data_IF_885640650442
#
_entry.id   IF_885640650442
#
_cell.length_a   1.000
_cell.length_b   1.000
_cell.length_c   1.000
_cell.angle_alpha   90.00
_cell.angle_beta   90.00
_cell.angle_gamma   90.00
#
_symmetry.space_group_name_H-M   'P 1'
#
loop_
_entity.id
_entity.type
_entity.pdbx_description
1 polymer ?
#
# COMPACT_ATOMS: atom_id res chain seq x y z
N UNK A 1 -4.47 5.40 -11.88
CA UNK A 1 -6.02 4.50 -11.42
C UNK A 1 -6.37 5.30 -10.83
N UNK A 2 -6.79 6.02 -9.97
CA UNK A 2 -7.58 6.97 -9.12
C UNK A 2 -8.32 8.15 -9.93
N UNK A 3 -7.56 8.97 -11.00
CA UNK A 3 -7.74 10.22 -11.62
C UNK A 3 -8.16 9.35 -12.98
N UNK A 4 -8.02 8.10 -13.51
CA UNK A 4 -8.99 7.09 -14.73
C UNK A 4 -10.38 6.83 -14.18
N UNK A 5 -10.73 6.64 -12.62
CA UNK A 5 -11.90 6.29 -12.24
C UNK A 5 -12.67 7.66 -11.89
N UNK A 6 -12.39 9.08 -12.08
CA UNK A 6 -13.37 10.13 -12.07
C UNK A 6 -13.58 9.96 -10.23
N UNK A 7 -12.42 9.65 -9.37
CA UNK A 7 -13.50 9.23 -7.84
C UNK A 7 -13.31 11.21 -7.65
N UNK A 8 -14.14 11.65 -6.59
CA UNK A 8 -14.07 12.81 -6.19
C UNK A 8 -13.39 12.76 -4.83
N UNK A 9 -11.89 12.63 -4.94
CA UNK A 9 -11.03 12.75 -4.27
C UNK A 9 -10.44 14.01 -3.84
N UNK A 10 -10.35 14.77 -2.78
CA UNK A 10 -10.16 15.94 -3.14
C UNK A 10 -8.67 16.28 -2.51
N UNK A 11 -7.86 15.47 -1.36
CA UNK A 11 -6.46 15.73 -0.84
C UNK A 11 -6.26 13.93 -1.21
N UNK A 12 -5.26 13.98 -0.94
CA UNK A 12 -4.14 12.94 -1.28
C UNK A 12 -2.71 13.10 -0.87
N UNK A 13 -2.79 12.80 0.25
CA UNK A 13 -1.21 12.12 0.86
C UNK A 13 -0.49 10.74 0.82
N UNK A 14 0.70 10.92 1.03
CA UNK A 14 1.18 9.25 1.17
C UNK A 14 2.19 9.76 2.12
N UNK A 15 2.74 9.27 3.19
CA UNK A 15 3.96 9.24 4.13
C UNK A 15 4.82 7.99 4.09
N UNK A 16 5.70 7.97 3.80
CA UNK A 16 6.61 6.48 3.35
C UNK A 16 7.91 6.35 4.99
N UNK A 17 7.47 5.24 5.68
CA UNK A 17 8.59 4.70 6.53
C UNK A 17 9.14 3.81 6.33
N UNK A 18 10.48 3.87 6.54
CA UNK A 18 11.21 2.92 6.34
C UNK A 18 11.91 2.63 7.61
N UNK A 19 11.82 1.07 8.35
CA UNK A 19 12.61 0.76 9.10
C UNK A 19 14.12 -0.10 8.92
N UNK A 20 15.11 -0.02 9.41
CA UNK A 20 16.57 -0.32 9.11
C UNK A 20 16.95 -1.06 10.08
N UNK A 21 17.50 -2.44 10.05
CA UNK A 21 18.14 -3.01 11.04
C UNK A 21 19.39 -2.70 10.11
N UNK A 22 20.31 -2.32 12.03
CA UNK A 22 22.18 -2.10 11.23
C UNK A 22 22.36 -3.87 11.98
N UNK A 23 23.72 -4.15 10.81
CA UNK A 23 24.64 -5.51 11.39
C UNK A 23 23.53 -6.54 10.48
N UNK A 24 22.58 -6.82 9.59
CA UNK A 24 22.47 -7.52 8.66
C UNK A 24 22.67 -7.36 6.70
N UNK A 25 23.15 -8.11 6.30
CA UNK A 25 23.50 -8.18 5.17
C UNK A 25 22.75 -8.05 4.35
N UNK A 26 20.70 -7.97 4.92
CA UNK A 26 20.16 -7.27 4.49
C UNK A 26 19.95 -6.09 5.55
N UNK A 27 19.92 -4.71 5.24
CA UNK A 27 19.63 -3.84 6.31
C UNK A 27 18.08 -3.31 6.26
N UNK A 28 17.14 -3.90 5.60
CA UNK A 28 16.07 -3.43 5.42
C UNK A 28 14.97 -4.58 6.57
N UNK A 29 14.07 -4.11 7.37
CA UNK A 29 12.95 -4.73 8.29
C UNK A 29 12.01 -4.53 7.36
N UNK A 30 10.87 -3.84 7.26
CA UNK A 30 10.04 -3.36 6.79
C UNK A 30 9.82 -2.06 6.08
N UNK A 31 9.00 -1.18 5.27
CA UNK A 31 8.44 0.04 4.79
C UNK A 31 6.96 -0.55 5.31
N UNK A 32 6.55 0.76 5.77
CA UNK A 32 5.38 1.30 6.14
C UNK A 32 4.64 2.37 5.43
N UNK A 33 3.59 2.68 4.23
CA UNK A 33 3.04 3.48 3.52
C UNK A 33 2.05 3.96 4.31
N UNK A 34 1.93 5.43 4.96
CA UNK A 34 0.22 5.95 5.39
C UNK A 34 -0.38 6.91 4.38
N UNK A 35 -1.54 6.06 3.86
CA UNK A 35 -2.56 6.82 3.01
C UNK A 35 -3.22 7.60 3.27
N UNK A 36 -3.44 8.65 3.30
CA UNK A 36 -4.47 9.35 3.42
C UNK A 36 -5.42 10.03 2.27
N UNK A 37 -6.93 9.80 2.52
CA UNK A 37 -7.30 10.67 1.23
C UNK A 37 -8.46 11.44 2.23
N UNK A 38 -9.16 12.48 1.24
CA UNK A 38 -10.20 13.37 1.53
C UNK A 38 -11.25 13.40 0.55
N UNK A 39 -12.61 13.15 0.75
CA UNK A 39 -13.48 13.66 -0.57
C UNK A 39 -14.52 12.81 -0.29
N UNK A 40 -15.51 12.81 -1.06
CA UNK A 40 -17.14 12.71 -1.15
C UNK A 40 -17.20 11.23 -1.95
N UNK A 41 -16.31 10.09 -1.34
CA UNK A 41 -16.04 8.89 -2.06
C UNK A 41 -16.92 7.60 -1.25
N UNK A 42 -17.14 6.73 -1.86
CA UNK A 42 -17.80 5.41 -1.14
C UNK A 42 -16.62 4.60 -0.26
N UNK A 43 -16.37 4.50 0.97
CA UNK A 43 -15.43 3.27 1.27
C UNK A 43 -15.30 2.31 0.29
N UNK A 44 -16.04 1.36 -0.16
CA UNK A 44 -15.86 0.73 -1.12
C UNK A 44 -14.88 0.63 -1.98
N UNK A 45 -15.67 2.04 -2.81
CA UNK A 45 -14.56 2.60 -3.86
C UNK A 45 -13.18 2.42 -3.50
N UNK A 46 -12.84 3.34 -2.34
CA UNK A 46 -11.20 3.57 -2.02
C UNK A 46 -10.85 2.26 -1.76
N UNK A 47 -11.27 1.34 -1.08
CA UNK A 47 -11.02 -0.36 -1.00
C UNK A 47 -10.56 -0.98 -1.87
N UNK A 48 -11.65 -1.14 -2.94
CA UNK A 48 -10.65 -1.69 -4.37
C UNK A 48 -9.73 -0.53 -5.18
N UNK A 49 -9.78 0.79 -4.99
CA UNK A 49 -8.77 1.32 -5.42
C UNK A 49 -7.25 1.06 -4.61
N UNK A 50 -7.73 1.17 -3.68
CA UNK A 50 -6.02 0.63 -2.45
C UNK A 50 -5.75 -0.76 -2.95
N UNK A 51 -6.56 -1.74 -3.33
CA UNK A 51 -6.02 -3.08 -3.29
C UNK A 51 -5.57 -3.27 -4.78
N UNK A 52 -6.49 -2.78 -5.52
CA UNK A 52 -5.62 -2.37 -6.70
C UNK A 52 -4.46 -1.96 -7.44
N UNK A 53 -4.23 -0.72 -6.49
CA UNK A 53 -2.75 0.26 -6.03
C UNK A 53 -1.99 -0.26 -5.93
N UNK A 54 -2.02 -1.30 -4.90
CA UNK A 54 -1.02 -1.99 -4.11
C UNK A 54 -0.59 -2.99 -5.25
N UNK A 55 -1.52 -3.87 -5.86
CA UNK A 55 -1.06 -4.98 -6.53
C UNK A 55 -0.34 -4.42 -7.80
N UNK A 56 -0.86 -3.19 -8.53
CA UNK A 56 -0.18 -2.56 -9.21
C UNK A 56 0.92 -1.48 -9.26
N UNK A 57 1.75 -1.18 -7.98
CA UNK A 57 2.87 -0.43 -7.26
C UNK A 57 3.91 -1.42 -7.99
N UNK A 58 5.02 -0.77 -8.69
CA UNK A 58 6.12 -1.63 -9.24
C UNK A 58 7.27 -1.48 -7.74
N UNK A 59 6.67 -0.85 -6.98
CA UNK A 59 7.82 -0.25 -5.86
C UNK A 59 7.24 -1.61 -4.63
N UNK A 60 6.19 -1.64 -4.38
CA UNK A 60 5.56 -2.45 -3.28
C UNK A 60 6.06 -3.83 -4.32
N UNK A 61 5.34 -4.22 -4.84
CA UNK A 61 5.70 -5.06 -5.76
C UNK A 61 7.42 -5.62 -5.68
N UNK A 62 8.47 -5.07 -5.97
CA UNK A 62 9.97 -5.11 -6.19
C UNK A 62 10.29 -5.17 -4.31
N UNK A 63 9.78 -4.33 -3.33
CA UNK A 63 10.34 -4.51 -1.99
C UNK A 63 9.70 -5.38 -0.80
N UNK A 64 8.33 -5.98 -1.25
CA UNK A 64 7.37 -7.09 -0.71
C UNK A 64 8.52 -8.72 -0.78
N UNK A 65 9.35 -8.47 -2.51
CA UNK A 65 10.08 -9.94 -2.32
C UNK A 65 11.46 -9.79 -1.02
N UNK A 66 11.22 -9.03 -0.24
CA UNK A 66 12.82 -8.44 0.47
C UNK A 66 12.41 -8.33 1.67
N UNK A 67 11.32 -7.36 1.86
CA UNK A 67 10.85 -6.61 3.24
C UNK A 67 9.24 -6.88 3.14
N UNK A 68 8.92 -7.38 4.42
CA UNK A 68 7.14 -6.88 4.58
C UNK A 68 7.17 -5.16 4.06
N UNK A 69 5.94 -4.66 3.17
CA UNK A 69 5.38 -3.83 3.06
C UNK A 69 3.95 -3.43 3.49
N UNK A 70 3.82 -3.02 4.36
CA UNK A 70 2.57 -2.19 5.34
C UNK A 70 1.82 -0.88 4.46
N UNK A 71 0.92 -1.11 3.82
CA UNK A 71 0.32 0.21 3.00
C UNK A 71 -1.24 0.39 4.45
N UNK A 72 -1.58 1.31 5.22
CA UNK A 72 -2.46 1.71 5.90
C UNK A 72 -2.84 2.56 5.19
N UNK A 73 -4.48 2.53 5.11
CA UNK A 73 -5.50 3.48 4.48
C UNK A 73 -6.29 4.15 5.28
N UNK A 74 -6.65 5.52 5.48
CA UNK A 74 -7.29 6.44 6.39
C UNK A 74 -8.40 6.83 4.79
N UNK A 75 -9.39 7.10 5.03
CA UNK A 75 -10.42 8.12 4.56
C UNK A 75 -11.40 8.78 5.30
N UNK A 76 -11.44 10.41 5.10
CA UNK A 76 -12.08 11.42 5.62
C UNK A 76 -11.25 11.26 7.69
N UNK A 77 -10.09 11.06 7.51
CA UNK A 77 -9.58 10.43 8.90
C UNK A 77 -9.30 9.38 9.93
N UNK A 78 -10.62 8.19 9.16
CA UNK A 78 -10.69 7.37 9.76
C UNK A 78 -10.17 6.12 9.40
N UNK A 79 -9.64 5.13 9.84
CA UNK A 79 -9.04 3.83 9.08
C UNK A 79 -9.72 3.33 8.37
N UNK A 80 -9.51 3.08 7.32
CA UNK A 80 -10.69 1.87 6.12
C UNK A 80 -9.59 0.72 6.39
N UNK A 81 -8.57 0.38 5.49
CA UNK A 81 -7.83 -0.82 5.55
C UNK A 81 -6.52 -0.71 6.03
N UNK A 82 -5.62 -1.92 6.05
CA UNK A 82 -4.22 -2.45 6.22
C UNK A 82 -4.45 -3.23 5.14
N UNK A 83 -3.20 -3.10 4.48
CA UNK A 83 -2.68 -4.02 3.07
C UNK A 83 -1.02 -4.50 3.69
N UNK A 84 -0.58 -5.95 3.52
CA UNK A 84 0.28 -6.21 4.11
C UNK A 84 0.97 -7.41 2.90
N UNK A 85 2.07 -6.46 2.22
CA UNK A 85 2.64 -7.79 1.29
C UNK A 85 4.12 -8.48 2.11
N UNK A 86 4.11 -9.86 2.05
CA UNK A 86 5.40 -10.30 2.61
C UNK A 86 6.34 -10.92 1.70
N UNK A 87 7.37 -11.22 2.04
CA UNK A 87 8.18 -11.90 1.68
C UNK A 87 7.97 -13.22 0.98
N UNK A 88 6.91 -13.97 1.39
CA UNK A 88 6.91 -15.31 1.29
C UNK A 88 5.43 -15.41 0.42
N UNK A 89 4.46 -14.92 -0.01
CA UNK A 89 3.41 -15.22 -0.82
C UNK A 89 3.81 -15.17 -2.55
N UNK A 90 4.22 -16.02 -2.72
CA UNK A 90 4.31 -16.94 -4.09
C UNK A 90 3.21 -17.14 -4.63
N UNK A 91 2.71 -16.26 -5.49
CA UNK A 91 1.68 -16.46 -6.37
C UNK A 91 1.82 -18.00 -6.93
N UNK A 92 0.95 -18.83 -6.55
CA UNK A 92 0.92 -20.02 -7.31
C UNK A 92 1.03 -20.10 -8.94
N UNK A 93 1.79 -20.37 -10.02
CA UNK A 93 2.09 -20.55 -11.39
C UNK A 93 1.73 -21.73 -11.03
N UNK A 94 0.36 -21.48 -11.83
CA UNK A 94 -0.40 -22.76 -12.24
C UNK A 94 0.15 -23.22 -13.59
N UNK A 95 0.73 -24.45 -13.83
CA UNK A 95 0.78 -25.20 -14.86
C UNK A 95 -0.24 -25.55 -15.87
#
# INVERSE_FOLDING_TARGET
MAISRELPIEDLRVTARLHLVRNLPSNFRDLVFDVRLEGKVAEAEIETLARDASRHCFVENTLAKTMTVTTEVKLNGQKLLTLNRNPQEEVPVSS
#
